data_IF_592825279035
#
_entry.id   IF_592825279035
#
_cell.length_a   1.000
_cell.length_b   1.000
_cell.length_c   1.000
_cell.angle_alpha   90.00
_cell.angle_beta   90.00
_cell.angle_gamma   90.00
#
_symmetry.space_group_name_H-M   'P 1'
#
loop_
_entity.id
_entity.type
_entity.pdbx_description
1 polymer ?
#
# COMPACT_ATOMS: atom_id res chain seq x y z
N UNK A 1 -12.88 -7.91 75.45
CA UNK A 1 -11.77 -6.97 74.54
C UNK A 1 -11.17 -7.12 73.32
N UNK A 2 -11.38 -7.99 72.98
CA UNK A 2 -11.58 -8.51 71.29
C UNK A 2 -12.73 -8.16 70.53
N UNK A 3 -13.90 -7.60 71.38
CA UNK A 3 -15.16 -7.85 70.21
C UNK A 3 -14.96 -6.14 70.35
N UNK A 4 -14.83 -5.35 71.05
CA UNK A 4 -14.64 -4.24 71.09
C UNK A 4 -13.68 -3.10 69.95
N UNK A 5 -12.62 -4.00 69.78
CA UNK A 5 -11.42 -3.89 68.95
C UNK A 5 -12.12 -3.51 68.05
N UNK A 6 -12.41 -4.91 67.48
CA UNK A 6 -13.51 -5.23 65.91
C UNK A 6 -14.77 -4.13 65.47
N UNK A 7 -15.09 -3.87 66.59
CA UNK A 7 -15.98 -2.50 66.32
C UNK A 7 -15.44 -1.38 65.91
N UNK A 8 -14.27 -0.89 66.46
CA UNK A 8 -14.01 0.09 66.56
C UNK A 8 -12.84 0.47 65.42
N UNK A 9 -12.11 -1.30 64.76
CA UNK A 9 -11.68 -1.05 63.35
C UNK A 9 -12.67 -0.88 61.94
N UNK A 10 -13.99 -1.42 62.72
CA UNK A 10 -14.86 -1.46 61.10
C UNK A 10 -15.83 0.00 61.39
N UNK A 11 -15.45 0.74 62.37
CA UNK A 11 -15.61 2.37 62.47
C UNK A 11 -14.98 3.30 61.83
N UNK A 12 -13.66 2.56 62.06
CA UNK A 12 -12.49 3.85 61.52
C UNK A 12 -12.19 2.99 59.63
N UNK A 13 -13.21 2.09 59.29
CA UNK A 13 -12.71 1.76 57.76
C UNK A 13 -13.47 2.55 57.24
N UNK A 14 -15.37 3.01 58.25
CA UNK A 14 -16.12 3.75 57.46
C UNK A 14 -15.99 4.80 57.54
N UNK A 15 -15.09 5.78 58.03
CA UNK A 15 -14.78 7.25 58.27
C UNK A 15 -14.01 7.19 56.88
N UNK A 16 -13.33 6.56 56.26
CA UNK A 16 -12.30 6.66 55.02
C UNK A 16 -12.99 6.61 53.92
N UNK A 17 -14.57 6.79 53.65
CA UNK A 17 -15.59 6.67 52.66
C UNK A 17 -16.11 7.90 51.66
N UNK A 18 -15.46 9.05 52.60
CA UNK A 18 -16.48 10.18 52.41
C UNK A 18 -15.41 11.39 52.22
N UNK A 19 -14.50 11.61 51.36
CA UNK A 19 -13.18 12.48 50.93
C UNK A 19 -12.86 12.19 49.59
N UNK A 20 -13.86 12.41 48.86
CA UNK A 20 -13.49 12.45 47.29
C UNK A 20 -14.29 13.45 46.93
N UNK A 21 -13.92 14.64 47.41
CA UNK A 21 -14.57 16.50 47.12
C UNK A 21 -14.15 16.40 45.30
N UNK A 22 -15.24 16.35 44.74
CA UNK A 22 -15.03 16.42 43.15
C UNK A 22 -14.13 17.80 42.95
N UNK A 23 -13.66 18.49 42.10
CA UNK A 23 -13.86 19.47 41.59
C UNK A 23 -14.32 20.16 40.88
N UNK A 24 -14.48 21.28 40.52
CA UNK A 24 -15.51 22.26 39.69
C UNK A 24 -14.40 22.68 38.66
N UNK A 25 -15.02 22.82 37.21
CA UNK A 25 -14.35 23.14 35.82
C UNK A 25 -15.01 23.85 35.01
N UNK A 26 -14.77 25.53 34.87
CA UNK A 26 -16.25 26.10 34.33
C UNK A 26 -15.41 26.65 33.40
N UNK A 27 -15.38 27.11 32.30
CA UNK A 27 -14.55 28.41 31.06
C UNK A 27 -15.22 28.49 29.67
N UNK A 28 -14.46 28.53 28.88
CA UNK A 28 -15.19 28.91 27.37
C UNK A 28 -13.63 28.62 26.59
N UNK A 29 -14.63 27.63 25.80
CA UNK A 29 -14.31 26.82 24.73
C UNK A 29 -13.93 27.99 23.55
N UNK A 30 -12.91 28.18 22.89
CA UNK A 30 -12.63 29.25 21.87
C UNK A 30 -12.22 28.35 20.78
N UNK A 31 -12.33 29.07 19.09
CA UNK A 31 -11.05 28.58 18.23
C UNK A 31 -10.14 29.34 18.21
N UNK A 32 -8.88 29.35 17.42
CA UNK A 32 -7.51 29.45 16.98
C UNK A 32 -7.62 31.01 16.46
N UNK A 33 -8.91 31.73 16.64
CA UNK A 33 -9.66 33.24 15.80
C UNK A 33 -10.06 33.88 17.04
N UNK A 34 -9.84 33.10 18.31
CA UNK A 34 -10.30 33.76 19.37
C UNK A 34 -12.38 33.78 19.51
N UNK A 35 -12.88 32.85 18.72
CA UNK A 35 -14.11 33.46 18.58
C UNK A 35 -14.91 31.97 19.50
N UNK A 36 -15.94 32.52 19.73
CA UNK A 36 -16.50 31.52 21.25
C UNK A 36 -17.31 29.93 20.29
N UNK A 37 -17.31 28.57 20.61
CA UNK A 37 -17.82 27.93 20.13
C UNK A 37 -18.73 26.92 20.65
N UNK A 38 -19.82 26.95 20.19
CA UNK A 38 -20.76 26.52 20.34
C UNK A 38 -21.14 24.99 20.14
N UNK A 39 -21.71 24.20 21.38
CA UNK A 39 -21.92 22.74 20.78
C UNK A 39 -20.86 21.95 21.13
N UNK A 40 -19.40 22.13 21.67
CA UNK A 40 -18.65 21.18 22.04
C UNK A 40 -18.98 20.64 23.05
N UNK A 41 -18.63 19.22 22.95
CA UNK A 41 -18.89 18.43 24.03
C UNK A 41 -17.71 18.22 24.80
N UNK A 42 -18.33 18.37 26.31
CA UNK A 42 -16.96 18.31 27.03
C UNK A 42 -17.17 17.01 28.40
N UNK A 43 -16.46 16.02 27.79
CA UNK A 43 -16.64 14.72 28.48
C UNK A 43 -15.25 13.98 29.70
N UNK A 44 -15.74 13.73 30.72
CA UNK A 44 -14.76 13.33 31.21
C UNK A 44 -13.79 11.80 31.16
N UNK A 45 -13.00 11.91 30.30
CA UNK A 45 -12.24 10.19 29.98
C UNK A 45 -12.44 9.10 30.97
N UNK A 46 -12.99 8.07 30.28
CA UNK A 46 -13.41 7.03 30.83
C UNK A 46 -14.53 6.52 31.34
N UNK A 47 -15.36 7.80 31.87
CA UNK A 47 -16.88 7.64 32.04
C UNK A 47 -17.74 8.01 30.96
N UNK A 48 -18.58 7.49 30.38
CA UNK A 48 -19.31 7.57 29.56
C UNK A 48 -20.70 7.67 30.10
N UNK A 49 -21.18 8.92 28.98
CA UNK A 49 -22.62 9.54 29.76
C UNK A 49 -22.50 10.51 30.80
N UNK A 50 -21.12 11.23 31.24
CA UNK A 50 -21.30 12.08 32.18
C UNK A 50 -20.31 13.44 31.67
N UNK A 51 -20.70 14.40 31.18
CA UNK A 51 -20.40 15.37 30.46
C UNK A 51 -21.37 16.79 30.43
N UNK A 52 -20.77 17.52 29.47
CA UNK A 52 -21.63 18.72 29.01
C UNK A 52 -21.88 19.25 28.11
N UNK A 53 -22.03 20.36 27.19
CA UNK A 53 -22.22 20.64 26.12
C UNK A 53 -21.65 22.04 26.40
N UNK A 54 -21.38 23.61 25.63
CA UNK A 54 -20.93 24.85 25.77
C UNK A 54 -22.19 25.54 25.36
N UNK A 55 -22.53 25.96 26.05
CA UNK A 55 -23.66 27.38 25.72
C UNK A 55 -23.78 28.17 24.22
N UNK A 56 -24.29 29.30 24.03
CA UNK A 56 -24.10 30.29 22.90
C UNK A 56 -23.18 31.35 23.09
N UNK A 57 -22.59 31.31 24.56
CA UNK A 57 -21.45 31.83 24.98
C UNK A 57 -20.19 30.98 25.34
N UNK A 58 -20.18 29.83 24.01
CA UNK A 58 -19.27 28.91 24.38
C UNK A 58 -18.81 28.66 25.85
N UNK A 59 -19.52 28.53 26.78
CA UNK A 59 -19.44 28.19 28.32
C UNK A 59 -20.07 26.93 28.38
N UNK A 60 -18.70 26.37 29.37
CA UNK A 60 -19.22 24.89 29.79
C UNK A 60 -19.46 24.96 31.60
N UNK A 61 -19.92 24.49 32.17
CA UNK A 61 -19.35 24.28 33.90
C UNK A 61 -19.58 22.87 33.91
N UNK A 62 -18.82 22.31 34.67
CA UNK A 62 -18.70 21.00 34.96
C UNK A 62 -18.52 20.44 36.75
N UNK A 63 -19.54 20.13 37.44
CA UNK A 63 -18.89 19.93 39.03
C UNK A 63 -19.15 18.45 39.08
N UNK A 64 -18.17 18.20 40.36
CA UNK A 64 -17.90 17.20 40.96
C UNK A 64 -17.44 16.51 40.44
N UNK A 65 -15.98 16.88 39.31
CA UNK A 65 -14.97 16.13 38.62
C UNK A 65 -14.06 15.69 39.53
N UNK A 66 -13.64 14.05 39.57
CA UNK A 66 -12.86 13.69 40.32
C UNK A 66 -11.52 14.25 40.40
N UNK A 67 -11.07 14.55 41.41
CA UNK A 67 -9.63 15.32 41.03
C UNK A 67 -8.39 14.30 40.47
N UNK A 68 -7.42 14.73 39.23
CA UNK A 68 -7.05 14.13 38.73
C UNK A 68 -7.42 13.42 37.13
N UNK A 69 -8.84 13.71 37.25
CA UNK A 69 -9.36 13.30 36.03
C UNK A 69 -9.08 14.36 34.37
N UNK A 70 -9.35 13.30 33.73
CA UNK A 70 -9.24 14.27 32.76
C UNK A 70 -10.36 14.44 31.73
N UNK A 71 -10.47 15.73 31.10
CA UNK A 71 -11.26 16.36 30.66
C UNK A 71 -11.21 15.91 28.89
N UNK A 72 -12.15 15.53 28.21
CA UNK A 72 -12.04 15.65 26.75
C UNK A 72 -13.10 16.37 26.03
N UNK A 73 -12.54 17.36 25.52
CA UNK A 73 -13.06 18.60 24.64
C UNK A 73 -13.35 17.90 23.08
N UNK A 74 -14.59 17.69 22.40
CA UNK A 74 -14.38 17.41 21.60
C UNK A 74 -15.65 18.26 20.57
N UNK A 75 -15.52 18.62 19.26
CA UNK A 75 -16.33 19.41 18.31
C UNK A 75 -16.24 19.12 17.24
N UNK A 76 -16.83 19.09 16.10
CA UNK A 76 -17.32 18.36 14.67
C UNK A 76 -16.07 19.31 14.12
N UNK A 77 -15.11 19.12 13.49
CA UNK A 77 -14.20 19.93 12.76
C UNK A 77 -13.10 20.56 12.93
N UNK A 78 -12.92 20.32 14.62
CA UNK A 78 -11.56 20.42 15.63
C UNK A 78 -10.70 19.30 15.88
N UNK A 79 -9.92 19.29 16.07
CA UNK A 79 -8.87 18.19 16.94
C UNK A 79 -9.35 17.94 17.97
N UNK A 80 -9.42 17.61 18.95
CA UNK A 80 -10.08 16.75 20.22
C UNK A 80 -8.59 17.15 21.12
N UNK A 81 -9.05 18.08 22.16
CA UNK A 81 -8.29 18.17 23.45
C UNK A 81 -8.48 17.73 24.42
N UNK A 82 -7.42 17.26 25.16
CA UNK A 82 -7.50 16.43 26.64
C UNK A 82 -6.88 17.04 27.35
N UNK A 83 -7.19 17.82 28.45
CA UNK A 83 -7.02 18.23 29.42
C UNK A 83 -7.07 17.66 31.32
N UNK A 84 -5.74 17.50 31.71
CA UNK A 84 -5.88 17.00 32.94
C UNK A 84 -6.18 18.04 34.32
N UNK A 85 -7.42 17.91 34.98
CA UNK A 85 -7.46 18.87 36.25
C UNK A 85 -7.63 18.08 37.41
N UNK A 86 -6.40 19.08 38.41
CA UNK A 86 -6.21 18.63 39.51
C UNK A 86 -6.66 19.75 40.48
N UNK A 87 -7.47 20.58 40.34
CA UNK A 87 -7.75 22.02 41.01
C UNK A 87 -9.20 22.13 40.64
N UNK A 88 -9.89 22.60 41.40
CA UNK A 88 -11.13 23.70 40.35
C UNK A 88 -10.46 24.83 39.60
N UNK A 89 -11.69 24.75 38.87
CA UNK A 89 -10.79 25.92 37.79
C UNK A 89 -12.29 26.41 37.26
N UNK A 90 -12.51 27.81 37.58
CA UNK A 90 -13.88 28.20 37.25
C UNK A 90 -13.52 29.47 36.21
N UNK A 91 -12.75 29.79 35.27
CA UNK A 91 -12.43 30.88 34.14
C UNK A 91 -11.26 29.76 33.43
N UNK A 92 -11.42 29.20 33.23
CA UNK A 92 -10.34 28.79 32.05
C UNK A 92 -10.99 29.02 30.74
N UNK A 93 -9.67 29.18 29.59
CA UNK A 93 -9.85 29.75 28.51
C UNK A 93 -9.58 28.33 27.67
N UNK A 94 -10.08 27.55 26.70
CA UNK A 94 -9.74 26.49 25.98
C UNK A 94 -9.95 27.06 24.52
N UNK A 95 -8.84 26.63 23.74
CA UNK A 95 -8.47 26.93 22.74
C UNK A 95 -8.80 25.38 21.65
N UNK A 96 -9.90 25.23 20.74
CA UNK A 96 -9.65 23.96 19.91
C UNK A 96 -8.99 24.67 18.42
N UNK A 97 -7.64 23.75 17.98
CA UNK A 97 -7.23 23.87 16.69
C UNK A 97 -8.56 23.37 15.47
N UNK A 98 -8.54 23.54 14.48
CA UNK A 98 -9.28 22.72 13.52
C UNK A 98 -8.70 21.93 13.29
N UNK A 99 -9.68 20.98 13.23
CA UNK A 99 -9.12 19.46 12.26
C UNK A 99 -8.56 19.85 11.19
N UNK A 100 -7.59 19.94 10.57
CA UNK A 100 -7.47 19.68 8.89
C UNK A 100 -8.15 18.72 9.02
N UNK A 101 -8.93 18.05 8.48
CA UNK A 101 -10.00 17.34 8.18
C UNK A 101 -9.10 16.22 7.37
N UNK A 102 -8.51 15.37 7.99
CA UNK A 102 -8.42 14.01 6.83
C UNK A 102 -9.50 14.01 5.48
N UNK A 103 -10.62 14.72 5.36
CA UNK A 103 -11.78 14.55 4.55
C UNK A 103 -11.33 15.72 3.48
N UNK A 104 -10.66 16.86 3.36
CA UNK A 104 -10.09 17.18 2.81
C UNK A 104 -8.88 16.43 1.87
N UNK A 105 -9.25 14.99 1.44
CA UNK A 105 -8.54 14.49 0.12
C UNK A 105 -8.68 15.32 -1.18
N UNK A 106 -7.51 16.05 -1.57
CA UNK A 106 -7.04 16.74 -2.48
C UNK A 106 -6.60 15.39 -3.45
N UNK A 107 -7.74 15.26 -4.93
CA UNK A 107 -7.86 14.68 -5.53
C UNK A 107 -6.86 15.40 -6.90
N UNK A 108 -5.59 15.50 -7.47
CA UNK A 108 -5.15 15.68 -8.54
C UNK A 108 -6.26 15.41 -9.82
N UNK A 109 -6.67 16.41 -10.14
CA UNK A 109 -7.64 16.27 -11.58
C UNK A 109 -6.84 17.08 -12.22
N UNK A 110 -6.05 16.32 -13.63
CA UNK A 110 -5.30 16.99 -14.40
C UNK A 110 -3.97 17.46 -14.28
N UNK A 111 -3.87 19.18 -14.91
CA UNK A 111 -2.86 19.96 -13.72
C UNK A 111 -3.26 20.83 -12.59
N UNK A 112 -4.20 20.34 -11.92
CA UNK A 112 -4.96 21.21 -11.05
C UNK A 112 -5.71 20.33 -9.55
N UNK A 113 -5.23 20.69 -8.56
CA UNK A 113 -5.90 19.93 -7.27
C UNK A 113 -7.37 20.32 -6.79
N UNK A 114 -7.93 19.26 -6.89
CA UNK A 114 -9.76 19.56 -6.29
C UNK A 114 -10.04 18.85 -4.70
N UNK A 115 -10.79 19.52 -4.44
CA UNK A 115 -11.61 19.00 -3.25
C UNK A 115 -12.48 17.59 -4.09
N UNK A 116 -11.74 15.88 -3.10
CA UNK A 116 -12.17 15.18 -3.29
C UNK A 116 -14.40 15.00 -3.30
N UNK A 117 -14.47 16.31 -2.93
CA UNK A 117 -16.33 16.22 -2.39
C UNK A 117 -16.71 16.85 -4.16
N UNK A 118 -15.65 17.73 -4.33
CA UNK A 118 -16.13 18.69 -5.49
C UNK A 118 -15.91 18.09 -7.31
N UNK A 119 -15.49 17.13 -7.04
CA UNK A 119 -15.17 16.03 -8.12
C UNK A 119 -16.47 15.27 -8.76
N UNK A 120 -17.36 15.62 -9.94
CA UNK A 120 -17.99 15.35 -10.43
C UNK A 120 -17.79 14.06 -11.04
N UNK A 121 -16.72 13.64 -11.56
CA UNK A 121 -16.57 12.67 -12.37
C UNK A 121 -15.44 10.95 -11.89
N UNK A 122 -15.77 9.96 -12.34
CA UNK A 122 -15.35 8.97 -11.91
C UNK A 122 -14.18 9.01 -11.55
N UNK A 123 -13.41 9.23 -10.33
CA UNK A 123 -12.09 9.28 -10.29
C UNK A 123 -12.04 8.51 -9.23
N UNK A 124 -11.22 7.34 -9.58
CA UNK A 124 -10.59 6.23 -8.29
C UNK A 124 -9.21 7.03 -7.79
N UNK A 125 -9.39 6.98 -6.63
CA UNK A 125 -8.17 7.36 -6.14
C UNK A 125 -7.21 6.00 -4.81
N UNK A 126 -5.99 5.66 -5.23
CA UNK A 126 -5.58 4.84 -4.98
C UNK A 126 -4.42 5.27 -4.19
N UNK A 127 -4.63 4.54 -2.48
CA UNK A 127 -3.94 4.56 -1.70
C UNK A 127 -2.26 4.00 -2.33
N UNK A 128 -1.09 4.21 -2.49
CA UNK A 128 0.13 3.27 -2.92
C UNK A 128 0.26 2.44 -1.63
N UNK A 129 0.20 2.86 -0.69
CA UNK A 129 0.22 1.69 0.72
C UNK A 129 -0.55 0.42 0.53
N UNK A 130 -1.39 0.82 0.23
CA UNK A 130 -2.66 -0.20 0.06
C UNK A 130 -1.85 -1.10 -0.92
N UNK A 131 -1.96 -0.58 -1.96
CA UNK A 131 -1.64 -1.42 -3.58
C UNK A 131 0.18 -2.32 -3.28
N UNK A 132 0.58 -1.81 -2.42
CA UNK A 132 1.94 -2.37 -2.21
C UNK A 132 2.07 -3.81 -2.04
N UNK A 133 2.69 -4.32 -2.87
CA UNK A 133 2.92 -5.61 -3.08
C UNK A 133 4.23 -5.99 -3.57
N UNK A 134 4.75 -6.98 -3.12
CA UNK A 134 6.28 -7.42 -3.67
C UNK A 134 6.27 -7.65 -5.51
N UNK A 135 6.26 -6.89 -6.08
CA UNK A 135 6.19 -6.56 -7.47
C UNK A 135 6.99 -5.79 -8.07
N UNK A 136 7.55 -6.32 -8.80
CA UNK A 136 9.09 -6.13 -9.93
C UNK A 136 8.39 -4.05 -10.35
N UNK A 137 7.20 -4.12 -10.83
CA UNK A 137 6.61 -3.18 -11.86
C UNK A 137 4.99 -2.13 -11.14
N UNK A 138 4.89 -1.22 -11.39
CA UNK A 138 3.77 -0.10 -10.62
C UNK A 138 2.85 -0.83 -11.36
N UNK A 139 2.79 -1.45 -13.24
CA UNK A 139 1.65 -2.18 -13.91
C UNK A 139 1.47 -3.13 -12.87
N UNK A 140 1.94 -4.22 -12.67
CA UNK A 140 1.85 -5.46 -12.28
C UNK A 140 1.04 -5.20 -10.35
N UNK A 141 0.78 -4.37 -9.63
CA UNK A 141 0.14 -3.64 -9.14
C UNK A 141 -1.36 -3.68 -8.80
N UNK A 142 -1.39 -3.12 -10.29
CA UNK A 142 -2.68 -2.72 -9.75
C UNK A 142 -3.89 -3.87 -10.60
N UNK A 143 -3.29 -4.97 -11.76
CA UNK A 143 -4.43 -5.77 -11.65
C UNK A 143 -5.20 -6.41 -10.77
N UNK A 144 -6.59 -6.56 -10.80
CA UNK A 144 -7.11 -7.34 -9.40
C UNK A 144 -7.08 -6.11 -8.32
N UNK A 145 -6.54 -4.56 -8.10
CA UNK A 145 -6.25 -3.83 -6.75
C UNK A 145 -7.47 -3.23 -6.69
N UNK A 146 -7.35 -2.39 -8.00
CA UNK A 146 -7.90 -1.28 -8.52
C UNK A 146 -9.15 -1.15 -9.37
N UNK A 147 -10.41 -0.59 -9.11
CA UNK A 147 -11.45 -1.02 -9.84
C UNK A 147 -11.16 -0.34 -10.79
N UNK A 148 -12.23 -1.31 -12.35
CA UNK A 148 -12.13 -0.73 -13.29
C UNK A 148 -10.45 -0.55 -14.39
N UNK A 149 -9.69 -1.40 -13.45
CA UNK A 149 -8.63 -2.36 -14.60
C UNK A 149 -8.42 -3.10 -15.22
N UNK A 150 -8.52 -3.57 -16.17
CA UNK A 150 -8.06 -4.75 -15.84
C UNK A 150 -6.29 -4.86 -16.38
N UNK A 151 -5.83 -5.39 -16.04
CA UNK A 151 -4.39 -6.25 -16.35
C UNK A 151 -4.37 -7.56 -16.86
N UNK A 152 -3.18 -7.61 -17.62
CA UNK A 152 -2.97 -8.48 -18.50
C UNK A 152 -1.09 -9.14 -18.35
N UNK A 153 -0.56 -9.54 -18.08
CA UNK A 153 0.60 -10.01 -17.95
C UNK A 153 1.33 -10.96 -18.72
N UNK A 154 1.91 -11.06 -19.63
CA UNK A 154 2.02 -12.01 -21.26
C UNK A 154 3.26 -12.38 -20.80
N UNK A 155 4.59 -12.51 -20.16
CA UNK A 155 5.96 -13.03 -19.63
C UNK A 155 5.84 -12.63 -18.07
N UNK A 156 6.63 -13.92 -17.74
CA UNK A 156 7.39 -13.74 -15.88
C UNK A 156 8.87 -13.55 -16.39
N UNK A 157 9.20 -13.90 -17.56
CA UNK A 157 10.90 -13.10 -17.70
C UNK A 157 10.87 -11.72 -17.23
N UNK A 158 12.05 -11.87 -16.46
CA UNK A 158 12.66 -10.54 -16.11
C UNK A 158 13.11 -9.34 -16.86
N UNK A 159 12.45 -8.56 -16.63
CA UNK A 159 12.41 -6.85 -17.59
C UNK A 159 11.09 -6.95 -19.17
N UNK A 160 10.97 -7.94 -19.15
CA UNK A 160 9.80 -8.38 -19.76
C UNK A 160 8.67 -9.03 -19.15
N UNK A 161 8.14 -8.69 -17.63
CA UNK A 161 6.87 -9.24 -16.77
C UNK A 161 6.65 -7.86 -16.77
N UNK A 162 6.47 -6.91 -17.78
CA UNK A 162 5.57 -5.58 -17.34
C UNK A 162 3.67 -6.51 -17.87
N UNK A 163 2.82 -5.35 -16.59
CA UNK A 163 1.77 -5.79 -16.97
C UNK A 163 1.10 -4.71 -18.31
N UNK A 164 0.46 -5.12 -19.09
CA UNK A 164 -0.65 -4.19 -20.37
C UNK A 164 -1.52 -4.05 -19.25
N UNK A 165 -2.40 -2.80 -19.29
CA UNK A 165 -3.63 -2.33 -18.39
C UNK A 165 -4.08 -1.62 -19.20
N UNK A 166 -5.74 -1.46 -18.75
CA UNK A 166 -7.14 -1.49 -19.99
C UNK A 166 -7.73 -0.67 -18.47
N UNK A 167 -8.25 0.80 -18.81
CA UNK A 167 -9.49 1.15 -18.31
C UNK A 167 -10.91 0.88 -18.92
N UNK A 168 -11.38 0.18 -18.00
CA UNK A 168 -12.73 -0.36 -18.71
C UNK A 168 -12.56 -1.03 -19.88
N UNK A 169 -11.64 -1.75 -20.03
CA UNK A 169 -11.87 -2.52 -21.18
C UNK A 169 -10.64 -1.54 -22.59
N UNK A 170 -10.86 -2.51 -23.74
CA UNK A 170 -10.15 -2.16 -24.78
C UNK A 170 -11.41 -1.48 -25.79
N UNK A 171 -11.18 -0.10 -26.12
CA UNK A 171 -12.32 0.85 -26.37
C UNK A 171 -12.04 1.47 -28.26
N UNK A 172 -10.74 1.05 -28.73
CA UNK A 172 -10.42 1.36 -29.78
C UNK A 172 -9.68 0.29 -30.93
N UNK A 173 -10.41 0.22 -32.04
CA UNK A 173 -9.74 -0.82 -32.72
C UNK A 173 -8.79 0.31 -33.67
N UNK A 174 -7.52 -0.26 -33.97
CA UNK A 174 -6.78 0.09 -34.68
C UNK A 174 -5.61 0.83 -34.15
N UNK A 175 -6.07 1.79 -33.18
CA UNK A 175 -5.27 2.90 -32.49
C UNK A 175 -4.55 1.96 -31.10
N UNK A 176 -3.71 3.34 -30.44
CA UNK A 176 -3.01 3.07 -29.22
C UNK A 176 -4.83 2.55 -28.28
N UNK A 177 -4.96 1.16 -27.98
CA UNK A 177 -5.83 0.69 -27.08
C UNK A 177 -5.14 1.00 -25.28
N UNK A 178 -3.99 1.47 -25.47
CA UNK A 178 -3.37 2.16 -24.15
C UNK A 178 -4.08 3.17 -23.23
N UNK A 179 -3.88 3.20 -21.76
CA UNK A 179 -4.60 4.53 -21.45
C UNK A 179 -3.06 5.57 -21.31
N UNK A 180 -3.52 6.57 -21.42
CA UNK A 180 -2.43 7.86 -21.54
C UNK A 180 -2.17 7.73 -19.56
N UNK A 181 -0.82 7.76 -19.55
CA UNK A 181 -0.24 7.52 -18.21
C UNK A 181 0.38 9.24 -17.84
N UNK A 182 0.33 9.97 -16.95
CA UNK A 182 0.87 11.13 -16.71
C UNK A 182 1.54 11.48 -15.40
N UNK A 183 3.26 11.51 -15.72
CA UNK A 183 3.77 11.12 -13.84
C UNK A 183 3.86 13.07 -13.93
N UNK A 184 4.01 13.26 -12.93
CA UNK A 184 3.83 14.89 -11.93
C UNK A 184 3.47 15.76 -14.00
N UNK A 185 2.34 15.26 -14.33
CA UNK A 185 1.99 16.14 -15.55
C UNK A 185 2.46 15.93 -16.79
N UNK A 186 3.56 15.47 -16.66
CA UNK A 186 4.49 14.68 -18.12
C UNK A 186 3.99 12.70 -18.23
N UNK A 187 3.56 13.08 -19.74
CA UNK A 187 3.97 11.72 -20.00
C UNK A 187 4.74 11.21 -20.47
N UNK A 188 4.66 9.55 -19.25
CA UNK A 188 5.62 8.76 -19.27
C UNK A 188 5.24 6.91 -19.01
N UNK A 189 6.11 6.33 -18.67
CA UNK A 189 6.09 4.93 -18.61
C UNK A 189 6.18 4.80 -16.95
N UNK A 190 5.01 4.13 -16.94
CA UNK A 190 4.55 3.23 -15.15
C UNK A 190 5.74 3.04 -14.77
N UNK A 191 6.24 1.88 -15.83
CA UNK A 191 7.03 0.86 -15.14
C UNK A 191 8.28 1.63 -15.16
N UNK A 192 8.69 2.81 -15.19
CA UNK A 192 10.25 3.30 -15.07
C UNK A 192 9.98 4.12 -13.63
N UNK A 193 8.87 3.83 -12.82
CA UNK A 193 8.98 4.40 -11.75
C UNK A 193 9.11 3.27 -10.92
N UNK A 194 9.80 3.74 -9.31
CA UNK A 194 10.10 2.76 -8.53
C UNK A 194 8.38 3.16 -7.35
N UNK A 195 7.55 1.96 -7.09
CA UNK A 195 6.71 2.07 -6.60
C UNK A 195 6.81 2.86 -5.02
N UNK A 196 7.85 2.86 -4.63
CA UNK A 196 8.47 3.92 -3.26
C UNK A 196 8.37 5.30 -3.65
N UNK A 197 8.78 5.55 -4.65
CA UNK A 197 8.29 7.12 -4.98
C UNK A 197 7.09 7.81 -5.28
N UNK A 198 6.01 6.94 -5.24
CA UNK A 198 4.64 7.26 -5.68
C UNK A 198 4.36 7.75 -4.42
N UNK A 199 3.67 9.15 -4.76
CA UNK A 199 2.55 9.44 -3.38
C UNK A 199 1.47 9.47 -3.54
N UNK A 200 0.51 9.53 -4.59
CA UNK A 200 -0.68 9.14 -4.89
C UNK A 200 -1.08 8.70 -6.23
N UNK A 201 -1.97 8.04 -6.74
CA UNK A 201 -2.45 7.01 -8.03
C UNK A 201 -3.93 7.69 -7.97
N UNK A 202 -4.37 8.11 -9.72
CA UNK A 202 -5.38 8.96 -9.74
C UNK A 202 -6.07 8.22 -10.78
N UNK A 203 -6.85 7.61 -11.15
CA UNK A 203 -7.42 7.14 -11.91
C UNK A 203 -8.82 7.83 -13.11
N UNK A 204 -8.19 8.24 -14.19
CA UNK A 204 -9.71 9.41 -14.65
C UNK A 204 -10.63 8.32 -15.42
N UNK A 205 -12.06 8.02 -15.40
CA UNK A 205 -12.17 6.78 -16.11
C UNK A 205 -13.54 7.39 -16.69
N UNK A 206 -13.69 8.45 -16.41
CA UNK A 206 -15.14 8.96 -17.39
C UNK A 206 -14.58 10.58 -18.55
N UNK A 207 -15.10 10.10 -19.34
CA UNK A 207 -15.10 11.66 -20.38
C UNK A 207 -15.17 12.83 -20.20
N UNK A 208 -15.78 13.22 -19.06
CA UNK A 208 -15.98 14.30 -18.39
C UNK A 208 -14.78 14.65 -17.86
N UNK A 209 -13.99 13.41 -16.99
CA UNK A 209 -12.77 13.86 -16.29
C UNK A 209 -11.32 13.48 -17.41
N UNK A 210 -11.68 13.09 -18.27
CA UNK A 210 -10.65 12.98 -19.27
C UNK A 210 -10.64 14.11 -20.50
N UNK A 211 -11.77 14.52 -20.38
CA UNK A 211 -12.17 15.67 -21.32
C UNK A 211 -10.77 16.52 -21.86
N UNK A 212 -10.21 17.06 -20.99
CA UNK A 212 -8.63 17.93 -20.23
C UNK A 212 -7.65 17.58 -21.85
N UNK A 213 -7.60 16.43 -21.68
CA UNK A 213 -6.60 15.41 -22.47
C UNK A 213 -7.33 15.00 -24.03
N UNK A 214 -8.09 15.71 -24.08
CA UNK A 214 -9.01 15.83 -25.65
C UNK A 214 -8.90 13.89 -26.03
N UNK A 215 -8.39 13.73 -27.07
CA UNK A 215 -8.65 12.36 -27.65
C UNK A 215 -7.08 11.25 -27.36
N UNK A 216 -6.14 11.76 -26.93
CA UNK A 216 -5.28 11.12 -25.73
C UNK A 216 -5.95 10.39 -24.69
N UNK A 217 -6.91 11.23 -24.40
CA UNK A 217 -7.37 10.44 -22.77
C UNK A 217 -8.97 9.76 -23.13
N UNK A 218 -8.83 8.97 -24.44
CA UNK A 218 -10.68 8.36 -24.77
C UNK A 218 -10.24 7.29 -24.16
N UNK A 219 -9.02 6.27 -24.28
CA UNK A 219 -9.07 5.42 -23.45
C UNK A 219 -8.72 5.29 -22.00
N UNK A 220 -9.32 6.60 -21.39
CA UNK A 220 -8.85 6.97 -19.71
C UNK A 220 -7.48 7.56 -19.50
N UNK A 221 -7.02 8.41 -18.12
CA UNK A 221 -5.94 8.83 -17.76
C UNK A 221 -5.52 8.24 -16.59
N UNK A 222 -4.28 7.91 -16.26
CA UNK A 222 -3.59 7.39 -15.13
C UNK A 222 -2.63 8.79 -15.02
N UNK A 223 -3.06 9.13 -13.53
CA UNK A 223 -2.36 10.70 -12.92
C UNK A 223 -1.73 9.74 -12.06
N UNK A 224 0.02 10.14 -12.24
CA UNK A 224 1.17 9.58 -10.79
C UNK A 224 1.36 10.81 -10.38
N UNK A 225 1.35 10.85 -8.98
CA UNK A 225 1.77 12.09 -8.57
C UNK A 225 3.51 11.38 -7.26
N UNK A 226 4.07 11.98 -7.51
CA UNK A 226 5.57 11.67 -6.75
C UNK A 226 5.76 12.07 -5.89
N UNK A 227 6.51 11.72 -4.65
CA UNK A 227 7.04 12.27 -3.81
C UNK A 227 7.94 13.41 -3.20
N UNK A 228 7.33 14.59 -2.81
CA UNK A 228 7.94 15.59 -3.15
C UNK A 228 8.76 16.34 -1.70
N UNK A 229 9.48 16.92 -1.47
CA UNK A 229 9.90 17.74 -0.20
C UNK A 229 9.25 18.06 0.71
N UNK A 230 9.14 18.17 1.89
CA UNK A 230 8.45 18.63 3.30
C UNK A 230 9.45 19.45 4.06
N UNK A 231 9.20 20.72 4.03
CA UNK A 231 9.58 21.76 5.31
C UNK A 231 10.00 21.05 6.46
N UNK A 232 10.84 20.79 6.84
CA UNK A 232 11.04 20.28 8.26
C UNK A 232 12.52 19.35 8.46
N UNK A 233 13.03 19.04 9.41
CA UNK A 233 14.37 17.98 9.45
C UNK A 233 14.67 17.16 8.16
N UNK A 234 15.88 16.98 7.84
CA UNK A 234 16.67 15.56 7.25
C UNK A 234 15.65 14.42 7.86
N UNK A 235 15.58 13.72 6.65
CA UNK A 235 14.21 12.51 6.48
C UNK A 235 15.46 11.48 5.81
N UNK A 236 16.03 10.26 6.24
CA UNK A 236 16.30 9.19 5.72
C UNK A 236 15.42 8.12 5.39
N UNK A 237 15.29 7.49 4.27
CA UNK A 237 14.60 6.41 4.80
C UNK A 237 14.86 5.47 3.83
N UNK A 238 15.23 4.04 4.40
CA UNK A 238 15.92 2.88 3.51
C UNK A 238 15.19 1.52 3.71
N UNK A 239 14.24 0.98 2.60
CA UNK A 239 13.41 0.08 2.18
C UNK A 239 14.12 -1.21 1.25
N UNK A 240 14.19 -2.56 1.94
CA UNK A 240 15.09 -3.71 1.17
C UNK A 240 13.74 -4.37 1.22
N UNK A 241 13.55 -5.12 -0.06
CA UNK A 241 12.69 -6.34 -0.10
C UNK A 241 13.63 -7.50 -0.69
N UNK A 242 13.28 -8.74 0.26
CA UNK A 242 13.99 -9.92 -1.13
C UNK A 242 12.64 -10.49 -1.52
N UNK A 243 12.58 -11.01 -2.21
CA UNK A 243 11.32 -12.19 -3.11
C UNK A 243 12.05 -13.40 -3.14
N UNK A 244 11.30 -14.35 -2.97
CA UNK A 244 11.34 -15.57 -2.94
C UNK A 244 10.74 -15.86 -4.14
N UNK A 245 10.95 -16.16 -5.37
CA UNK A 245 10.19 -16.71 -6.67
C UNK A 245 10.21 -17.91 -7.05
N UNK A 246 9.41 -19.03 -6.98
CA UNK A 246 9.51 -19.98 -7.60
C UNK A 246 8.19 -20.57 -8.38
N UNK A 247 8.27 -21.77 -9.86
CA UNK A 247 7.16 -22.16 -9.94
C UNK A 247 5.65 -22.85 -9.46
N UNK A 248 5.03 -22.30 -9.29
CA UNK A 248 3.92 -23.18 -7.93
C UNK A 248 3.17 -24.50 -8.43
N UNK A 249 2.69 -24.09 -10.03
CA UNK A 249 2.41 -25.48 -10.49
C UNK A 249 3.20 -25.78 -11.84
N UNK A 250 3.87 -26.95 -12.40
CA UNK A 250 3.76 -27.55 -13.36
C UNK A 250 3.73 -28.51 -13.69
N UNK A 251 3.24 -29.07 -14.94
CA UNK A 251 2.74 -30.13 -15.51
C UNK A 251 3.78 -31.48 -15.01
N UNK A 252 3.33 -32.72 -14.57
CA UNK A 252 4.27 -33.65 -14.69
C UNK A 252 4.02 -34.50 -15.57
N UNK A 253 5.21 -34.29 -16.23
CA UNK A 253 5.23 -34.93 -17.82
C UNK A 253 5.51 -36.47 -17.42
N UNK A 254 5.01 -37.23 -18.16
CA UNK A 254 5.59 -38.88 -18.08
C UNK A 254 7.01 -39.31 -18.13
N UNK A 255 7.68 -40.44 -18.09
CA UNK A 255 8.97 -40.41 -18.21
C UNK A 255 8.93 -41.84 -19.37
N UNK A 256 10.25 -41.10 -20.07
CA UNK A 256 10.57 -41.99 -21.11
C UNK A 256 10.18 -43.52 -21.44
N UNK A 257 9.86 -44.04 -19.73
CA UNK A 257 9.68 -45.73 -19.91
C UNK A 257 8.02 -45.83 -19.97
N UNK A 258 7.27 -44.80 -18.69
CA UNK A 258 5.98 -44.26 -18.90
C UNK A 258 5.14 -43.92 -20.12
N UNK A 259 6.08 -43.11 -21.07
CA UNK A 259 5.78 -42.97 -22.11
C UNK A 259 5.32 -43.83 -23.09
N UNK A 260 6.59 -44.35 -23.62
CA UNK A 260 7.14 -45.44 -24.47
C UNK A 260 5.68 -46.82 -23.51
N UNK A 261 5.59 -47.07 -22.52
CA UNK A 261 4.79 -48.08 -22.35
C UNK A 261 3.13 -47.65 -22.38
N UNK A 262 2.24 -46.83 -22.32
CA UNK A 262 1.28 -45.66 -22.99
C UNK A 262 1.30 -45.73 -24.28
N UNK A 263 2.50 -45.13 -24.79
CA UNK A 263 2.26 -45.58 -26.43
C UNK A 263 1.88 -47.16 -26.75
N UNK A 264 2.38 -47.94 -26.44
CA UNK A 264 2.37 -49.48 -26.76
C UNK A 264 0.57 -49.69 -26.45
N UNK A 265 0.40 -49.23 -25.38
CA UNK A 265 -0.59 -49.76 -25.15
C UNK A 265 -1.74 -49.10 -25.55
N UNK A 266 -2.09 -47.77 -26.18
CA UNK A 266 -3.07 -47.32 -26.85
C UNK A 266 -3.07 -47.63 -28.53
N UNK A 267 -1.81 -48.05 -28.92
CA UNK A 267 -1.41 -49.04 -30.18
C UNK A 267 -2.57 -50.37 -29.92
N UNK A 268 -2.05 -51.13 -29.39
CA UNK A 268 -2.74 -52.69 -28.57
C UNK A 268 -4.03 -52.68 -28.97
N UNK A 269 -4.68 -51.42 -27.63
CA UNK A 269 -6.22 -50.95 -27.73
C UNK A 269 -6.68 -50.75 -29.21
N UNK A 270 -6.11 -50.59 -30.34
CA UNK A 270 -6.77 -50.52 -31.50
C UNK A 270 -6.16 -51.65 -32.63
N UNK A 271 -5.56 -52.56 -32.25
CA UNK A 271 -4.78 -53.37 -32.88
C UNK A 271 -3.73 -54.04 -33.45
N UNK A 272 -3.02 -52.53 -33.27
CA UNK A 272 -1.85 -51.97 -33.82
C UNK A 272 -0.43 -52.90 -33.32
N UNK A 273 0.89 -53.08 -34.06
CA UNK A 273 1.48 -53.52 -33.42
C UNK A 273 2.13 -52.35 -32.68
N UNK A 274 3.00 -53.06 -31.38
CA UNK A 274 4.05 -51.56 -30.84
C UNK A 274 4.96 -51.02 -31.01
N UNK A 275 5.22 -49.77 -30.69
CA UNK A 275 6.43 -49.42 -31.32
C UNK A 275 7.30 -49.24 -30.58
N UNK A 276 7.23 -49.53 -29.54
CA UNK A 276 8.34 -49.65 -28.09
C UNK A 276 8.79 -51.56 -27.95
N UNK A 277 9.98 -52.38 -28.55
CA UNK A 277 10.37 -53.98 -28.17
C UNK A 277 10.28 -53.49 -26.70
N UNK A 278 10.27 -54.96 -26.39
CA UNK A 278 10.12 -55.14 -25.24
C UNK A 278 11.64 -54.48 -24.07
N UNK A 279 12.97 -54.76 -25.18
CA UNK A 279 13.86 -54.84 -25.05
C UNK A 279 14.34 -53.30 -24.88
N UNK A 280 13.85 -52.45 -26.05
CA UNK A 280 13.58 -50.87 -25.56
C UNK A 280 13.01 -50.33 -24.19
N UNK A 281 12.03 -50.92 -24.21
CA UNK A 281 11.05 -50.74 -22.85
C UNK A 281 12.23 -50.74 -21.65
N UNK A 282 12.74 -51.90 -21.70
CA UNK A 282 13.55 -52.37 -20.42
C UNK A 282 14.93 -51.37 -20.49
N UNK A 283 15.45 -50.99 -21.35
CA UNK A 283 16.48 -49.48 -21.31
C UNK A 283 15.95 -48.58 -21.21
N UNK A 284 15.26 -48.06 -21.55
CA UNK A 284 14.69 -46.74 -20.76
C UNK A 284 14.27 -46.75 -19.06
N UNK A 285 13.58 -48.11 -19.11
CA UNK A 285 13.61 -48.11 -17.26
C UNK A 285 14.68 -48.31 -16.54
N UNK A 286 15.96 -48.85 -17.99
CA UNK A 286 17.32 -49.67 -16.45
C UNK A 286 17.88 -48.02 -17.13
N UNK A 287 17.93 -47.33 -17.81
CA UNK A 287 18.97 -46.89 -18.06
C UNK A 287 20.47 -46.77 -18.60
N UNK A 288 20.55 -48.12 -19.47
CA UNK A 288 21.63 -48.90 -19.51
C UNK A 288 22.13 -48.14 -20.80
N UNK A 289 21.99 -47.32 -21.33
CA UNK A 289 22.05 -47.03 -22.37
C UNK A 289 21.46 -45.42 -22.78
N UNK A 290 21.50 -44.29 -21.93
CA UNK A 290 21.52 -43.17 -21.80
C UNK A 290 21.66 -42.27 -23.09
N UNK A 291 22.55 -42.72 -24.16
CA UNK A 291 22.85 -41.62 -25.54
C UNK A 291 21.78 -42.12 -26.25
N UNK A 292 21.04 -43.78 -26.42
CA UNK A 292 20.27 -44.17 -27.67
C UNK A 292 19.12 -43.75 -26.43
N UNK A 293 18.54 -44.05 -25.96
CA UNK A 293 17.47 -44.60 -24.85
C UNK A 293 17.39 -43.56 -23.81
N UNK A 294 17.77 -42.26 -24.34
CA UNK A 294 17.72 -41.18 -23.17
C UNK A 294 16.11 -41.19 -22.07
N UNK A 295 16.50 -41.00 -20.68
CA UNK A 295 15.48 -40.95 -19.85
C UNK A 295 15.41 -39.23 -19.08
N UNK A 296 15.14 -38.08 -19.61
CA UNK A 296 15.74 -36.88 -19.13
C UNK A 296 14.25 -36.25 -18.95
N UNK A 297 14.11 -36.12 -17.61
CA UNK A 297 13.63 -34.47 -17.48
C UNK A 297 14.07 -33.30 -17.38
N UNK A 298 14.10 -32.83 -18.96
CA UNK A 298 14.42 -31.42 -19.44
C UNK A 298 13.91 -30.19 -18.22
N UNK A 299 12.41 -30.26 -17.94
CA UNK A 299 12.84 -29.41 -16.64
C UNK A 299 13.52 -29.32 -15.50
N UNK A 300 13.88 -30.49 -14.99
CA UNK A 300 14.86 -30.22 -13.99
C UNK A 300 16.39 -30.24 -14.61
N UNK A 301 16.83 -30.51 -15.99
CA UNK A 301 17.97 -29.62 -16.45
C UNK A 301 17.87 -28.39 -16.86
N UNK A 302 16.88 -27.90 -17.25
CA UNK A 302 16.67 -26.32 -17.65
C UNK A 302 16.34 -25.33 -17.13
N UNK A 303 15.56 -25.99 -15.28
CA UNK A 303 14.95 -24.67 -14.26
C UNK A 303 15.35 -24.84 -13.57
N UNK A 304 15.95 -23.49 -12.79
CA UNK A 304 16.19 -23.73 -11.13
C UNK A 304 14.78 -23.62 -10.11
N UNK A 305 14.23 -24.28 -9.22
CA UNK A 305 13.79 -24.69 -8.54
C UNK A 305 13.18 -23.09 -7.66
N UNK A 306 13.84 -22.00 -7.61
CA UNK A 306 13.81 -20.85 -7.23
C UNK A 306 14.78 -19.32 -7.62
N UNK A 307 14.19 -18.56 -7.78
CA UNK A 307 15.48 -17.31 -7.45
C UNK A 307 14.59 -16.49 -6.24
N UNK A 308 16.18 -15.41 -6.39
CA UNK A 308 15.54 -14.39 -5.26
C UNK A 308 16.36 -13.28 -5.83
N UNK A 309 14.80 -12.65 -6.04
CA UNK A 309 14.73 -11.25 -6.37
C UNK A 309 14.84 -10.15 -5.31
N UNK A 310 16.08 -9.22 -5.58
CA UNK A 310 16.18 -8.27 -4.71
C UNK A 310 15.86 -6.70 -5.35
N UNK A 311 15.23 -5.91 -4.01
CA UNK A 311 14.91 -4.36 -4.41
C UNK A 311 15.35 -3.79 -3.26
N UNK A 312 16.00 -2.80 -3.52
CA UNK A 312 16.39 -1.89 -2.48
C UNK A 312 16.01 0.10 -3.14
N UNK A 313 15.56 0.50 -2.39
CA UNK A 313 15.14 1.91 -2.42
C UNK A 313 15.74 2.68 -1.25
N UNK A 314 16.45 3.77 -1.51
CA UNK A 314 16.79 5.05 -0.39
C UNK A 314 16.81 5.90 -0.61
N UNK A 315 15.68 6.69 0.19
CA UNK A 315 14.84 8.00 0.09
C UNK A 315 15.56 9.32 1.29
N UNK A 316 15.83 10.22 0.72
CA UNK A 316 16.20 11.60 1.60
C UNK A 316 15.20 12.31 0.94
N UNK A 317 14.90 13.25 2.32
CA UNK A 317 13.42 13.73 1.65
C UNK A 317 13.90 15.27 3.28
N UNK A 318 13.54 16.65 2.71
CA UNK A 318 13.32 17.86 4.07
C UNK A 318 13.44 18.82 3.13
N UNK A 319 13.86 20.24 4.23
CA UNK A 319 13.62 21.42 3.39
C UNK A 319 13.66 22.67 4.47
N UNK A 320 13.49 24.14 3.88
CA UNK A 320 13.08 25.11 4.41
C UNK A 320 11.88 25.25 3.86
N UNK A 321 11.44 26.72 4.53
CA UNK A 321 10.60 27.10 3.78
C UNK A 321 10.43 27.48 2.50
N UNK A 322 11.35 27.95 1.75
CA UNK A 322 11.85 28.82 1.16
C UNK A 322 12.58 27.19 -0.55
N UNK A 323 12.84 26.28 0.12
CA UNK A 323 13.03 25.59 -0.64
C UNK A 323 13.33 23.88 -0.09
N UNK A 324 12.55 22.79 -0.59
CA UNK A 324 12.10 21.60 0.20
C UNK A 324 12.80 20.51 -1.23
N UNK A 325 13.33 19.51 -0.94
CA UNK A 325 13.50 18.28 -1.63
C UNK A 325 13.74 16.81 -1.59
N UNK A 326 13.53 16.03 -2.11
CA UNK A 326 13.13 14.72 -2.33
C UNK A 326 14.02 13.81 -3.36
N UNK A 327 15.15 13.38 -3.02
CA UNK A 327 15.93 12.27 -3.64
C UNK A 327 15.75 10.91 -3.36
N UNK A 328 15.46 10.27 -4.42
CA UNK A 328 15.38 8.68 -3.86
C UNK A 328 16.62 8.12 -5.03
N UNK A 329 17.31 6.83 -4.75
CA UNK A 329 17.91 5.63 -5.57
C UNK A 329 17.42 4.18 -5.33
N UNK A 330 16.93 4.11 -6.15
CA UNK A 330 15.99 2.49 -6.41
C UNK A 330 17.49 1.58 -7.38
N UNK A 331 17.17 0.24 -6.73
CA UNK A 331 17.73 -0.60 -7.29
C UNK A 331 17.24 -1.87 -7.41
N UNK A 332 16.84 -2.31 -8.59
CA UNK A 332 15.95 -3.99 -8.75
C UNK A 332 17.28 -4.77 -9.30
N UNK A 333 17.29 -6.19 -8.70
CA UNK A 333 17.86 -7.23 -9.42
C UNK A 333 16.93 -8.64 -9.41
N UNK A 334 16.73 -9.04 -10.61
CA UNK A 334 15.77 -10.15 -10.87
C UNK A 334 16.30 -11.29 -11.80
N UNK A 335 16.36 -12.46 -11.66
CA UNK A 335 16.68 -13.12 -12.12
C UNK A 335 15.76 -14.32 -13.02
N UNK A 336 15.99 -14.93 -13.76
CA UNK A 336 15.17 -15.71 -14.48
C UNK A 336 15.38 -16.83 -13.95
N UNK A 337 14.74 -17.98 -13.97
CA UNK A 337 14.24 -19.31 -13.15
C UNK A 337 15.49 -20.37 -14.28
N UNK A 338 15.88 -19.98 -15.12
CA UNK A 338 17.01 -20.79 -15.91
C UNK A 338 18.27 -21.30 -15.47
N UNK A 339 18.57 -22.60 -15.84
CA UNK A 339 20.16 -22.92 -14.89
C UNK A 339 20.97 -22.64 -16.46
N UNK A 340 21.83 -21.91 -16.04
CA UNK A 340 23.11 -21.87 -16.90
C UNK A 340 23.93 -22.88 -17.12
N UNK A 341 23.90 -23.64 -18.12
CA UNK A 341 24.63 -24.92 -18.38
C UNK A 341 26.69 -23.75 -18.84
N UNK A 342 27.21 -23.68 -18.07
CA UNK A 342 28.72 -22.99 -18.47
C UNK A 342 29.34 -23.84 -19.40
N UNK A 343 29.08 -25.21 -19.29
CA UNK A 343 30.00 -26.26 -20.13
C UNK A 343 29.48 -26.30 -21.63
N UNK A 344 28.38 -26.20 -21.90
CA UNK A 344 27.44 -25.73 -23.17
C UNK A 344 28.05 -24.39 -23.90
N UNK A 345 27.92 -22.86 -23.16
CA UNK A 345 28.06 -21.67 -23.57
C UNK A 345 29.26 -21.28 -22.51
N UNK A 346 30.06 -20.58 -23.18
CA UNK A 346 31.28 -19.24 -22.70
C UNK A 346 30.31 -18.20 -22.45
N UNK A 347 29.18 -17.90 -22.55
CA UNK A 347 28.31 -16.70 -22.43
C UNK A 347 27.05 -17.26 -21.73
N UNK A 348 27.07 -15.70 -20.78
CA UNK A 348 25.77 -15.87 -19.93
C UNK A 348 24.74 -16.05 -20.69
N UNK A 349 23.37 -17.27 -20.51
CA UNK A 349 22.29 -17.99 -21.12
C UNK A 349 21.50 -17.14 -20.38
N UNK A 350 21.46 -17.17 -18.98
CA UNK A 350 20.51 -16.92 -18.31
C UNK A 350 19.92 -15.59 -18.43
N UNK A 351 18.76 -15.26 -18.12
CA UNK A 351 18.29 -13.46 -18.26
C UNK A 351 18.00 -13.00 -16.70
N UNK A 352 19.67 -11.84 -16.70
CA UNK A 352 19.33 -11.37 -15.82
C UNK A 352 19.06 -9.82 -15.95
N UNK A 353 17.85 -8.95 -15.37
CA UNK A 353 17.29 -7.88 -15.00
C UNK A 353 17.79 -6.68 -14.22
N UNK A 354 18.60 -5.57 -14.49
CA UNK A 354 19.08 -5.07 -13.63
C UNK A 354 18.83 -3.68 -13.87
N UNK A 355 17.65 -3.19 -12.62
CA UNK A 355 17.23 -1.50 -13.10
C UNK A 355 17.63 -0.78 -11.83
N UNK A 356 18.02 0.49 -12.41
CA UNK A 356 18.18 1.12 -11.31
C UNK A 356 18.02 2.91 -11.66
N UNK A 357 17.38 3.68 -10.08
CA UNK A 357 16.35 4.75 -11.05
C UNK A 357 16.80 6.03 -9.63
N UNK A 358 17.00 6.52 -10.61
CA UNK A 358 17.42 7.88 -9.42
C UNK A 358 16.47 8.58 -9.88
N UNK A 359 15.66 9.72 -8.66
CA UNK A 359 14.86 10.95 -8.61
C UNK A 359 15.04 11.74 -7.86
N UNK A 360 15.07 12.78 -8.66
CA UNK A 360 15.26 14.06 -7.54
C UNK A 360 13.75 15.46 -8.20
N UNK A 361 13.39 15.63 -6.91
CA UNK A 361 12.33 16.48 -7.42
C UNK A 361 12.77 17.91 -6.51
N UNK A 362 12.94 18.92 -6.86
CA UNK A 362 12.80 20.28 -5.73
C UNK A 362 12.21 21.36 -6.03
N UNK A 363 11.26 21.59 -4.68
CA UNK A 363 10.53 22.72 -4.95
C UNK A 363 11.10 24.23 -4.37
N UNK A 364 11.23 25.03 -5.04
CA UNK A 364 11.72 26.05 -4.44
C UNK A 364 10.56 27.23 -4.94
N UNK A 365 9.90 28.05 -3.73
CA UNK A 365 9.32 29.15 -3.78
C UNK A 365 10.21 30.34 -4.20
N UNK A 366 9.94 31.19 -5.28
CA UNK A 366 10.83 32.36 -5.88
C UNK A 366 9.87 33.35 -4.89
N UNK A 367 10.33 34.16 -4.10
CA UNK A 367 9.39 35.56 -4.13
C UNK A 367 9.94 37.01 -5.50
#
# INVERSE_FOLDING_TARGET
>A
MKRSILVLFWVFMSATMFAQGGIDVAGIVLDEQGQELIGVSVQIKGKQGVGVVTDFDGRFKITGVPAGSTLVFSYIGYETREIKYTATKLKEKIALKEAVNEFDEVVVVGRDTQRKVSVVGAITNVDPAGIQAPAVSVSNMLGGRVPGIIAVTRSGEPGNNFSEFWIRGMSTFGASSSALVLIDGIEGNINDLDPADIESFSILKDASATAVYGTRGANGVVVVTTKRGKAGKLHVNFKTNATYSYSPRMPEYADAYQYATLANEARSVRGDDPVYSATELELFKTGLDPDLYPNVNWRDVILKDHVINNQHHLSISGGGQSARYYMSLGILNSEALFKQDKSASKHDVNVNYHKYNFRTNIDADLT
#
